data_IF_550313958759
#
_entry.id   IF_550313958759
#
_cell.length_a   1.000
_cell.length_b   1.000
_cell.length_c   1.000
_cell.angle_alpha   90.00
_cell.angle_beta   90.00
_cell.angle_gamma   90.00
#
_symmetry.space_group_name_H-M   'P 1'
#
loop_
_entity.id
_entity.type
_entity.pdbx_description
1 polymer ?
#
# COMPACT_ATOMS: atom_id res chain seq x y z
N UNK A 1 25.96 -14.06 4.37
CA UNK A 1 25.47 -12.69 2.78
C UNK A 1 24.18 -12.71 3.08
N UNK A 2 23.93 -11.88 3.63
CA UNK A 2 22.38 -11.40 3.58
C UNK A 2 21.74 -11.31 2.32
N UNK A 3 20.10 -12.19 2.93
CA UNK A 3 18.94 -12.19 1.47
C UNK A 3 17.99 -12.29 2.22
N UNK A 4 17.10 -11.59 1.21
CA UNK A 4 15.81 -10.99 1.15
C UNK A 4 15.15 -11.57 -0.02
N UNK A 5 13.87 -11.99 0.56
CA UNK A 5 12.84 -12.45 -0.36
C UNK A 5 11.72 -11.49 -0.61
N UNK A 6 11.56 -11.44 -2.11
CA UNK A 6 10.59 -10.02 -2.26
C UNK A 6 9.94 -11.51 -3.51
N UNK A 7 8.37 -11.13 -3.75
CA UNK A 7 7.38 -11.27 -4.13
C UNK A 7 6.17 -10.35 -4.69
N UNK A 8 5.92 -10.64 -5.70
CA UNK A 8 4.37 -9.33 -6.54
C UNK A 8 3.39 -11.00 -7.10
N UNK A 9 2.33 -11.60 -6.56
CA UNK A 9 2.08 -12.29 -7.19
C UNK A 9 2.61 -13.40 -7.71
N UNK A 10 2.90 -14.02 -8.55
CA UNK A 10 3.17 -15.51 -9.14
C UNK A 10 4.35 -15.18 -8.81
N UNK A 11 5.38 -13.87 -8.95
CA UNK A 11 6.90 -13.71 -9.23
C UNK A 11 7.54 -13.31 -7.94
N UNK A 12 8.22 -14.41 -7.27
CA UNK A 12 9.39 -14.07 -6.17
C UNK A 12 10.78 -14.81 -6.89
N UNK A 13 11.69 -13.66 -5.84
CA UNK A 13 13.03 -13.65 -6.40
C UNK A 13 13.68 -13.72 -4.68
N UNK A 14 14.94 -13.54 -4.56
CA UNK A 14 15.93 -13.73 -3.66
C UNK A 14 17.26 -12.49 -3.47
N UNK A 15 17.14 -11.28 -3.39
CA UNK A 15 17.93 -10.78 -3.42
C UNK A 15 18.70 -10.52 -2.49
N UNK A 16 20.16 -9.70 -2.56
CA UNK A 16 21.24 -9.95 -1.84
C UNK A 16 20.80 -8.22 -1.66
N UNK A 17 21.93 -7.56 -0.57
CA UNK A 17 21.80 -6.36 -0.08
C UNK A 17 22.23 -5.56 -1.74
N UNK A 18 23.29 -5.51 -1.96
CA UNK A 18 23.62 -4.65 -3.15
C UNK A 18 22.52 -4.58 -4.03
N UNK A 19 21.38 -5.61 -4.39
CA UNK A 19 20.22 -5.45 -5.11
C UNK A 19 19.10 -4.37 -4.54
N UNK A 20 18.97 -3.59 -3.19
CA UNK A 20 17.70 -3.63 -2.72
C UNK A 20 17.71 -2.23 -3.04
N UNK A 21 17.51 -1.95 -4.83
CA UNK A 21 17.23 -0.48 -5.09
C UNK A 21 15.70 -0.79 -5.89
N UNK A 22 15.00 0.64 -5.75
CA UNK A 22 13.63 0.97 -6.72
C UNK A 22 13.84 1.02 -8.05
N UNK A 23 15.18 0.84 -8.54
CA UNK A 23 14.98 0.64 -10.02
C UNK A 23 15.40 -0.95 -10.24
N UNK A 24 16.12 -1.94 -9.73
CA UNK A 24 16.16 -3.34 -9.44
C UNK A 24 15.10 -3.86 -9.62
N UNK A 25 14.54 -3.59 -8.62
CA UNK A 25 13.16 -4.30 -7.89
C UNK A 25 11.84 -3.92 -9.00
N UNK A 26 12.06 -2.85 -9.47
CA UNK A 26 10.87 -2.18 -10.37
C UNK A 26 11.21 -2.78 -11.84
N UNK A 27 12.53 -3.17 -12.15
CA UNK A 27 12.41 -3.46 -13.71
C UNK A 27 11.76 -5.21 -13.28
N UNK A 28 12.24 -5.78 -12.27
CA UNK A 28 12.23 -7.32 -12.16
C UNK A 28 10.28 -7.16 -11.80
N UNK A 29 9.89 -6.61 -11.14
CA UNK A 29 8.30 -6.60 -10.89
C UNK A 29 7.42 -6.00 -11.95
N UNK A 30 8.16 -4.91 -12.94
CA UNK A 30 7.41 -4.52 -13.85
C UNK A 30 6.52 -3.06 -13.36
N UNK A 31 6.89 -2.48 -12.07
CA UNK A 31 6.59 -1.75 -11.50
C UNK A 31 7.13 -0.58 -11.34
N UNK A 32 6.76 0.83 -11.17
CA UNK A 32 6.87 2.62 -11.65
C UNK A 32 7.81 2.60 -10.01
N UNK A 33 9.21 2.96 -10.28
CA UNK A 33 10.17 3.34 -9.13
C UNK A 33 9.31 3.97 -8.38
N UNK A 34 9.16 5.32 -8.70
CA UNK A 34 8.36 6.39 -7.71
C UNK A 34 7.36 6.09 -7.30
N UNK A 35 6.81 4.98 -7.15
CA UNK A 35 5.72 4.03 -6.88
C UNK A 35 5.67 3.19 -5.79
N UNK A 36 6.95 2.57 -5.66
CA UNK A 36 7.29 1.33 -5.40
C UNK A 36 7.29 1.64 -4.15
N UNK A 37 6.56 0.56 -2.94
CA UNK A 37 7.46 0.25 -1.24
C UNK A 37 6.80 -1.16 -1.30
N UNK A 38 7.64 -1.93 -0.29
CA UNK A 38 7.15 -2.77 -0.19
C UNK A 38 6.41 -3.12 1.26
N UNK A 39 5.97 -4.53 1.27
CA UNK A 39 5.14 -4.61 2.96
C UNK A 39 6.18 -6.08 3.64
N UNK A 40 6.07 -5.65 5.18
CA UNK A 40 6.62 -7.14 5.54
C UNK A 40 5.18 -7.93 5.59
N UNK A 41 5.50 -9.62 6.81
CA UNK A 41 4.73 -10.53 6.74
C UNK A 41 3.49 -9.73 7.52
N UNK A 42 3.62 -8.30 8.70
CA UNK A 42 2.79 -7.88 9.33
C UNK A 42 2.18 -6.85 8.47
N UNK A 43 2.77 -6.77 7.63
CA UNK A 43 1.65 -5.96 6.29
C UNK A 43 2.21 -4.17 6.51
N UNK A 44 3.34 -4.43 7.12
CA UNK A 44 3.98 -3.04 7.26
C UNK A 44 4.56 -2.39 6.27
N UNK A 45 3.80 -1.18 5.89
CA UNK A 45 4.86 -0.80 4.71
C UNK A 45 6.29 0.24 5.03
N UNK A 46 7.40 -0.47 4.04
CA UNK A 46 8.55 0.20 3.68
C UNK A 46 8.88 0.99 2.70
N UNK A 47 8.88 2.14 2.72
CA UNK A 47 9.49 3.28 1.74
C UNK A 47 10.93 2.98 1.69
N UNK A 48 11.22 3.06 0.31
CA UNK A 48 13.10 3.57 -0.35
C UNK A 48 13.00 4.72 0.22
N UNK A 49 14.46 5.12 0.49
CA UNK A 49 15.48 6.32 1.00
C UNK A 49 15.38 7.02 -0.61
N UNK A 50 15.54 8.62 -0.30
CA UNK A 50 15.15 9.65 -1.11
C UNK A 50 16.68 9.12 -2.55
N UNK A 51 17.78 8.29 -2.48
CA UNK A 51 18.26 7.79 -3.00
C UNK A 51 17.66 6.27 -3.79
N UNK A 52 16.84 5.68 -3.14
CA UNK A 52 16.16 4.74 -4.20
C UNK A 52 16.75 3.23 -3.52
N UNK A 53 17.76 3.44 -2.52
CA UNK A 53 17.40 2.06 -1.78
C UNK A 53 16.34 1.62 -0.32
N UNK A 54 16.52 0.39 -0.22
CA UNK A 54 16.04 0.09 1.21
C UNK A 54 16.56 -0.19 2.05
N UNK A 55 16.49 0.73 3.50
CA UNK A 55 17.73 0.34 4.75
C UNK A 55 17.63 -0.97 5.47
N UNK A 56 18.66 -1.60 5.23
CA UNK A 56 18.43 -2.62 6.11
C UNK A 56 18.16 -2.87 7.02
N UNK A 57 18.10 -1.85 8.00
CA UNK A 57 17.69 -1.56 9.35
C UNK A 57 16.47 -2.03 9.74
N UNK A 58 15.50 -1.87 8.55
CA UNK A 58 14.14 -1.87 8.25
C UNK A 58 13.56 -3.30 8.12
N UNK A 59 14.84 -4.14 7.27
CA UNK A 59 14.63 -5.29 6.89
C UNK A 59 15.21 -6.57 7.98
N UNK A 60 14.62 -7.22 8.21
CA UNK A 60 15.02 -8.81 8.52
C UNK A 60 15.29 -9.61 7.24
N UNK A 61 16.63 -10.55 7.67
CA UNK A 61 17.40 -11.29 7.36
C UNK A 61 16.62 -12.50 7.36
N UNK A 62 16.42 -12.79 5.81
CA UNK A 62 15.44 -13.92 5.29
C UNK A 62 14.14 -13.54 5.21
N UNK A 63 13.92 -12.28 5.46
CA UNK A 63 12.23 -11.44 5.82
C UNK A 63 11.61 -11.98 4.27
N UNK A 64 10.35 -11.56 4.41
CA UNK A 64 9.90 -11.72 2.85
C UNK A 64 8.75 -10.38 2.59
N UNK A 65 8.90 -10.02 1.65
CA UNK A 65 8.80 -8.91 1.59
C UNK A 65 7.00 -8.81 0.35
N UNK A 66 6.14 -8.23 0.81
CA UNK A 66 5.75 -8.03 -1.38
C UNK A 66 5.68 -6.87 -1.57
N UNK A 67 6.00 -6.81 -2.90
CA UNK A 67 6.20 -5.46 -3.74
C UNK A 67 5.26 -5.05 -4.25
N UNK A 68 4.82 -3.72 -3.80
CA UNK A 68 3.62 -3.08 -4.75
C UNK A 68 3.83 -1.56 -5.76
N UNK A 69 3.22 -1.20 -5.49
CA UNK A 69 3.09 0.07 -6.83
C UNK A 69 2.54 0.19 -8.24
N UNK A 70 2.71 0.91 -8.85
CA UNK A 70 1.76 1.35 -10.25
C UNK A 70 1.95 0.48 -10.88
N UNK A 71 1.66 -0.66 -11.76
CA UNK A 71 2.27 -1.07 -12.98
C UNK A 71 2.73 -0.40 -13.98
N UNK A 72 4.43 -0.73 -14.86
CA UNK A 72 4.33 -0.04 -16.06
C UNK A 72 3.52 -0.83 -17.01
N UNK A 73 2.42 0.30 -17.10
CA UNK A 73 1.82 0.39 -18.35
C UNK A 73 2.25 0.54 -19.60
N UNK A 74 2.88 0.24 -20.52
CA UNK A 74 3.30 0.92 -21.94
C UNK A 74 2.03 1.37 -22.56
N UNK A 75 1.08 2.02 -22.17
CA UNK A 75 -0.10 3.00 -22.91
C UNK A 75 0.45 2.90 -24.42
N UNK A 76 -0.13 2.23 -24.97
CA UNK A 76 -0.52 2.38 -26.37
C UNK A 76 -1.54 3.28 -26.73
N UNK A 77 -1.99 4.44 -26.86
CA UNK A 77 -3.22 5.33 -27.16
C UNK A 77 -4.33 4.25 -28.07
N UNK A 78 -5.29 4.89 -28.15
CA UNK A 78 -6.33 3.95 -28.73
C UNK A 78 -6.45 4.66 -30.33
N UNK A 79 -6.36 3.23 -31.65
CA UNK A 79 -7.61 3.41 -32.75
C UNK A 79 -7.36 2.18 -33.29
N UNK A 80 -8.37 1.29 -33.46
CA UNK A 80 -8.90 0.41 -34.22
C UNK A 80 -8.23 -0.93 -34.59
N UNK A 81 -8.78 -1.98 -35.23
CA UNK A 81 -8.60 -3.67 -35.08
C UNK A 81 -8.13 -3.89 -36.38
N UNK A 82 -7.02 -4.73 -35.68
CA UNK A 82 -6.89 -6.37 -36.44
C UNK A 82 -5.65 -7.28 -36.09
N UNK A 83 -5.87 -8.51 -35.37
CA UNK A 83 -5.05 -9.55 -35.47
C UNK A 83 -4.69 -10.30 -36.17
N UNK A 84 -3.57 -10.92 -36.49
CA UNK A 84 -2.71 -11.55 -35.05
C UNK A 84 -1.74 -11.09 -36.24
N UNK A 85 -0.60 -11.98 -34.65
CA UNK A 85 1.06 -12.16 -34.45
C UNK A 85 1.98 -10.75 -34.49
N UNK A 86 2.32 -11.36 -32.66
CA UNK A 86 3.46 -10.36 -32.95
C UNK A 86 5.17 -11.81 -32.91
N UNK A 87 6.11 -11.21 -33.95
CA UNK A 87 6.81 -12.01 -34.02
C UNK A 87 7.36 -11.98 -32.38
N UNK A 88 8.07 -13.54 -32.28
CA UNK A 88 8.70 -13.82 -30.74
C UNK A 88 9.95 -13.79 -31.37
N UNK A 89 10.57 -12.53 -30.38
CA UNK A 89 12.09 -12.69 -30.65
C UNK A 89 12.84 -14.28 -29.46
N UNK A 90 13.03 -15.05 -30.08
CA UNK A 90 14.16 -16.14 -29.28
C UNK A 90 15.13 -16.07 -29.33
N UNK A 91 15.84 -15.73 -28.36
CA UNK A 91 16.98 -16.06 -28.36
C UNK A 91 17.38 -17.56 -28.48
N UNK A 92 18.15 -18.08 -30.24
CA UNK A 92 18.77 -19.26 -30.31
C UNK A 92 20.15 -19.25 -30.00
N UNK A 93 20.34 -20.29 -29.30
CA UNK A 93 21.35 -20.92 -28.82
C UNK A 93 21.87 -21.92 -29.84
N UNK A 94 23.36 -21.48 -30.45
CA UNK A 94 24.32 -21.92 -31.83
C UNK A 94 24.66 -23.46 -30.62
N UNK A 95 24.02 -24.72 -31.46
CA UNK A 95 24.91 -26.21 -31.25
C UNK A 95 25.20 -25.84 -32.78
N UNK A 96 27.14 -25.85 -32.54
CA UNK A 96 27.48 -26.01 -33.95
C UNK A 96 27.39 -27.38 -34.41
N UNK A 97 27.92 -27.24 -35.98
CA UNK A 97 27.54 -28.26 -36.94
C UNK A 97 28.63 -29.30 -36.76
N UNK A 98 28.56 -30.65 -37.39
CA UNK A 98 28.95 -31.37 -38.44
C UNK A 98 28.32 -32.23 -38.99
N UNK A 99 27.95 -32.29 -40.31
CA UNK A 99 27.63 -32.78 -41.42
C UNK A 99 27.12 -33.83 -41.40
N UNK A 100 25.87 -33.99 -42.73
CA UNK A 100 26.51 -35.34 -43.18
C UNK A 100 24.58 -35.44 -43.96
N UNK A 101 24.32 -34.95 -45.42
CA UNK A 101 23.33 -35.39 -46.42
C UNK A 101 21.98 -36.27 -46.22
N UNK A 102 20.97 -35.67 -46.46
CA UNK A 102 19.78 -36.17 -47.11
C UNK A 102 19.81 -37.58 -47.70
N UNK A 103 18.43 -38.27 -47.01
CA UNK A 103 17.72 -38.92 -48.43
C UNK A 103 16.11 -38.78 -48.15
N UNK A 104 15.34 -38.72 -48.67
CA UNK A 104 13.94 -38.78 -48.64
C UNK A 104 13.38 -40.34 -48.29
N UNK A 105 12.57 -40.23 -47.66
CA UNK A 105 11.71 -41.56 -47.98
C UNK A 105 10.17 -41.07 -46.81
N UNK A 106 9.22 -41.19 -47.79
CA UNK A 106 8.03 -41.02 -47.41
C UNK A 106 7.87 -41.89 -46.23
N UNK A 107 7.23 -41.13 -44.70
CA UNK A 107 7.31 -41.57 -43.59
C UNK A 107 5.37 -41.45 -43.34
N UNK A 108 4.57 -42.20 -43.72
CA UNK A 108 3.40 -42.27 -43.09
C UNK A 108 3.33 -41.54 -41.58
N UNK A 109 2.20 -40.89 -41.35
CA UNK A 109 2.09 -40.14 -39.96
C UNK A 109 1.99 -41.25 -39.20
N UNK A 110 2.85 -41.85 -38.22
CA UNK A 110 2.83 -42.40 -37.31
C UNK A 110 1.82 -41.66 -36.05
N UNK A 111 0.42 -41.70 -36.15
CA UNK A 111 -0.38 -41.40 -35.06
C UNK A 111 0.53 -41.01 -33.73
N UNK A 112 0.58 -39.89 -33.64
CA UNK A 112 1.48 -39.29 -32.23
C UNK A 112 0.43 -39.73 -30.65
N UNK A 113 0.58 -41.10 -30.18
CA UNK A 113 -0.44 -40.89 -28.73
C UNK A 113 -0.42 -39.61 -28.27
N UNK A 114 -1.74 -39.78 -28.42
CA UNK A 114 -2.20 -38.62 -27.32
C UNK A 114 -1.28 -38.35 -26.10
N UNK A 115 -0.81 -37.18 -25.44
CA UNK A 115 -0.50 -37.60 -24.30
C UNK A 115 -1.31 -37.63 -22.83
N UNK A 116 -0.82 -38.78 -22.41
CA UNK A 116 -1.83 -38.93 -21.15
C UNK A 116 -1.16 -38.65 -19.74
N UNK A 117 -1.79 -38.65 -18.90
CA UNK A 117 -1.37 -38.17 -17.28
C UNK A 117 -2.26 -39.07 -16.36
N UNK A 118 -1.41 -39.14 -15.28
CA UNK A 118 -1.71 -40.20 -14.22
C UNK A 118 -1.69 -39.30 -12.93
N UNK A 119 -3.10 -39.61 -12.50
CA UNK A 119 -3.20 -39.80 -11.48
C UNK A 119 -3.72 -40.19 -10.10
N UNK A 120 -3.57 -40.54 -8.70
CA UNK A 120 -4.36 -41.37 -7.43
C UNK A 120 -5.39 -39.99 -7.19
N UNK A 121 -6.39 -41.13 -7.08
CA UNK A 121 -7.83 -40.77 -6.29
C UNK A 121 -8.16 -41.64 -5.27
N UNK A 122 -8.26 -41.39 -3.95
CA UNK A 122 -8.62 -41.28 -3.37
C UNK A 122 -10.26 -42.07 -2.73
N UNK A 123 -10.80 -43.41 -2.78
CA UNK A 123 -12.04 -44.16 -2.90
C UNK A 123 -12.18 -44.35 -1.05
N UNK A 124 -12.74 -42.91 -0.62
CA UNK A 124 -13.46 -42.49 0.72
C UNK A 124 -14.57 -43.09 1.38
N UNK A 125 -14.81 -43.62 2.25
CA UNK A 125 -16.11 -43.62 2.98
C UNK A 125 -16.13 -43.04 4.06
N UNK A 126 -17.01 -42.84 4.79
CA UNK A 126 -17.31 -42.04 5.78
C UNK A 126 -17.46 -42.89 7.33
N UNK A 127 -16.77 -42.69 8.14
CA UNK A 127 -16.61 -43.39 9.08
C UNK A 127 -16.95 -41.91 10.21
N UNK A 128 -17.46 -41.79 11.22
CA UNK A 128 -17.63 -40.55 12.50
C UNK A 128 -17.38 -39.27 12.15
N UNK A 129 -18.30 -39.04 11.09
CA UNK A 129 -18.22 -37.32 10.06
C UNK A 129 -16.85 -37.37 9.08
N UNK A 130 -16.35 -38.45 9.29
CA UNK A 130 -14.82 -38.12 8.99
C UNK A 130 -14.36 -38.93 7.26
N UNK A 131 -13.98 -38.62 6.12
CA UNK A 131 -13.76 -39.05 4.94
C UNK A 131 -12.40 -40.04 5.83
N UNK A 132 -12.23 -41.12 5.61
CA UNK A 132 -11.39 -42.16 5.67
C UNK A 132 -11.36 -43.09 3.96
N UNK A 133 -9.88 -42.81 4.20
CA UNK A 133 -9.45 -43.61 2.45
C UNK A 133 -9.17 -45.36 2.98
N UNK A 134 -10.44 -46.15 1.87
CA UNK A 134 -10.55 -47.04 1.59
C UNK A 134 -9.90 -47.79 0.85
N UNK A 135 -9.35 -46.62 -0.47
CA UNK A 135 -8.76 -47.40 -1.74
C UNK A 135 -7.76 -46.12 -2.60
N UNK A 136 -6.99 -46.53 -2.86
CA UNK A 136 -6.77 -45.47 -4.07
C UNK A 136 -6.23 -46.12 -5.13
N UNK A 137 -6.91 -45.31 -6.34
CA UNK A 137 -7.12 -45.62 -7.31
C UNK A 137 -6.01 -44.58 -8.43
N UNK A 138 -5.43 -45.00 -9.29
CA UNK A 138 -4.38 -44.60 -9.85
C UNK A 138 -5.37 -44.47 -11.35
N UNK A 139 -5.47 -43.22 -11.71
CA UNK A 139 -6.27 -42.97 -13.09
C UNK A 139 -5.36 -42.38 -14.30
N UNK A 140 -5.67 -42.65 -14.90
CA UNK A 140 -4.85 -42.23 -16.60
C UNK A 140 -6.46 -42.28 -17.21
N UNK A 141 -5.47 -40.59 -17.59
CA UNK A 141 -6.42 -39.48 -18.61
C UNK A 141 -5.94 -38.71 -19.38
N UNK A 142 -6.57 -38.39 -20.41
CA UNK A 142 -5.63 -37.09 -21.49
C UNK A 142 -6.18 -35.87 -20.72
N UNK A 143 -5.95 -34.86 -21.76
CA UNK A 143 -5.98 -33.50 -21.84
C UNK A 143 -7.00 -33.26 -21.86
N UNK A 144 -8.38 -33.65 -22.83
CA UNK A 144 -9.39 -34.02 -23.25
C UNK A 144 -10.57 -34.88 -22.21
N UNK A 145 -9.74 -35.30 -21.46
CA UNK A 145 -11.01 -35.81 -20.34
C UNK A 145 -10.35 -35.32 -18.83
N UNK A 146 -9.50 -34.65 -18.89
CA UNK A 146 -9.09 -33.76 -17.74
C UNK A 146 -10.35 -32.42 -17.08
N UNK A 147 -11.68 -33.11 -16.77
CA UNK A 147 -12.69 -32.31 -16.44
C UNK A 147 -13.05 -33.20 -15.28
N UNK A 148 -13.98 -32.79 -13.99
CA UNK A 148 -14.44 -33.66 -13.58
C UNK A 148 -15.02 -34.65 -13.92
N UNK A 149 -15.98 -34.02 -14.69
CA UNK A 149 -16.88 -35.70 -15.25
C UNK A 149 -16.11 -36.40 -15.91
N UNK A 150 -15.07 -36.37 -16.74
CA UNK A 150 -13.90 -37.16 -17.54
C UNK A 150 -13.36 -38.29 -16.49
N UNK A 151 -12.37 -37.60 -15.52
CA UNK A 151 -12.06 -38.47 -14.27
C UNK A 151 -13.03 -39.00 -13.26
N UNK A 152 -14.56 -38.53 -13.28
CA UNK A 152 -15.36 -39.22 -12.86
C UNK A 152 -15.96 -40.27 -13.27
N UNK A 153 -15.80 -40.32 -14.78
CA UNK A 153 -15.95 -41.54 -15.50
C UNK A 153 -15.12 -42.70 -15.31
N UNK A 154 -13.67 -42.17 -15.41
CA UNK A 154 -12.34 -43.15 -15.23
C UNK A 154 -12.75 -43.50 -14.12
N UNK A 155 -13.01 -42.85 -12.91
CA UNK A 155 -13.56 -43.75 -11.90
C UNK A 155 -14.26 -44.90 -11.77
N UNK A 156 -15.56 -44.31 -12.25
CA UNK A 156 -16.75 -45.78 -12.57
C UNK A 156 -16.25 -46.46 -13.11
N UNK A 157 -15.64 -46.46 -14.32
CA UNK A 157 -14.86 -47.49 -15.14
C UNK A 157 -14.53 -48.55 -14.33
N UNK A 158 -13.07 -47.96 -13.70
CA UNK A 158 -12.30 -48.70 -13.04
C UNK A 158 -13.07 -49.55 -11.74
N UNK A 159 -13.80 -48.87 -11.46
CA UNK A 159 -14.52 -49.37 -10.28
C UNK A 159 -15.48 -50.71 -10.35
N UNK A 160 -15.74 -50.47 -11.92
CA UNK A 160 -16.97 -51.32 -12.33
C UNK A 160 -18.01 -51.55 -11.43
N UNK A 161 -18.62 -50.04 -11.15
CA UNK A 161 -19.87 -49.89 -10.42
C UNK A 161 -20.38 -48.94 -11.18
N UNK A 162 -22.04 -48.40 -10.70
CA UNK A 162 -22.70 -47.99 -11.06
C UNK A 162 -23.21 -46.56 -10.27
N UNK A 163 -22.65 -46.95 -8.97
CA UNK A 163 -22.93 -45.87 -7.82
C UNK A 163 -22.92 -44.22 -8.20
N UNK A 164 -23.85 -44.02 -7.46
CA UNK A 164 -23.21 -41.71 -7.94
C UNK A 164 -21.70 -41.53 -7.15
N UNK A 165 -20.74 -41.46 -7.48
CA UNK A 165 -19.83 -41.01 -6.99
C UNK A 165 -19.89 -39.78 -7.37
N UNK A 166 -19.11 -38.57 -6.01
CA UNK A 166 -18.58 -37.45 -6.07
C UNK A 166 -17.50 -36.94 -5.87
N UNK A 167 -17.05 -36.26 -6.68
CA UNK A 167 -15.51 -35.69 -5.83
C UNK A 167 -15.60 -34.82 -5.18
N UNK A 168 -14.30 -34.67 -4.05
CA UNK A 168 -14.14 -34.10 -3.09
C UNK A 168 -12.67 -33.57 -2.87
N UNK A 169 -12.90 -32.51 -2.13
CA UNK A 169 -11.00 -32.11 -2.09
C UNK A 169 -10.91 -32.11 -0.43
N UNK A 170 -9.34 -32.12 -0.33
CA UNK A 170 -9.17 -32.77 1.05
C UNK A 170 -9.58 -32.38 2.12
N UNK A 171 -10.32 -31.55 1.89
CA UNK A 171 -11.44 -30.87 2.94
C UNK A 171 -12.93 -31.62 2.84
N UNK A 172 -13.09 -32.42 2.11
CA UNK A 172 -14.62 -33.10 1.82
C UNK A 172 -15.44 -31.90 1.55
N UNK A 173 -14.79 -31.05 0.45
CA UNK A 173 -15.73 -30.38 -0.37
C UNK A 173 -15.90 -30.74 -1.93
N UNK A 174 -17.23 -30.78 -2.73
CA UNK A 174 -17.41 -31.07 -3.89
C UNK A 174 -16.24 -30.03 -4.69
N UNK A 175 -16.06 -30.72 -5.61
CA UNK A 175 -14.77 -30.17 -7.05
C UNK A 175 -16.28 -30.06 -7.55
N UNK A 176 -16.70 -28.76 -7.94
CA UNK A 176 -17.67 -28.84 -9.16
C UNK A 176 -16.97 -28.47 -10.33
N UNK A 177 -17.35 -28.47 -11.48
CA UNK A 177 -16.84 -28.08 -12.57
C UNK A 177 -16.72 -27.52 -13.69
N UNK A 178 -15.41 -26.43 -13.76
CA UNK A 178 -15.44 -24.90 -14.32
C UNK A 178 -14.54 -24.87 -14.69
N UNK A 179 -14.34 -23.73 -15.79
CA UNK A 179 -12.96 -23.29 -16.16
C UNK A 179 -11.75 -23.47 -15.39
N UNK A 180 -11.65 -23.45 -14.22
CA UNK A 180 -10.52 -23.64 -13.33
C UNK A 180 -10.37 -25.27 -12.36
N UNK A 181 -11.08 -25.87 -13.17
CA UNK A 181 -11.12 -27.33 -12.87
C UNK A 181 -10.81 -28.30 -13.96
N UNK A 182 -10.70 -27.76 -15.04
CA UNK A 182 -10.31 -28.41 -16.26
C UNK A 182 -9.21 -28.06 -16.68
N UNK A 183 -8.43 -29.04 -17.56
CA UNK A 183 -7.35 -28.90 -17.89
C UNK A 183 -6.20 -29.92 -17.31
N UNK A 184 -5.45 -30.68 -17.60
CA UNK A 184 -4.58 -30.89 -16.91
C UNK A 184 -3.41 -30.59 -15.96
N UNK A 185 -3.56 -29.30 -16.09
CA UNK A 185 -2.61 -28.58 -14.94
C UNK A 185 -2.93 -28.44 -13.45
N UNK A 186 -4.31 -28.62 -13.36
CA UNK A 186 -5.47 -29.16 -12.04
C UNK A 186 -5.70 -30.44 -11.59
N UNK A 187 -5.20 -31.19 -12.32
CA UNK A 187 -5.41 -33.27 -11.81
C UNK A 187 -4.28 -32.78 -11.83
N UNK A 188 -2.91 -32.71 -12.12
CA UNK A 188 -1.50 -32.86 -11.83
C UNK A 188 -0.98 -32.71 -10.50
N UNK A 189 -1.64 -31.94 -9.98
CA UNK A 189 -1.33 -31.28 -8.83
C UNK A 189 -1.21 -32.08 -7.54
N UNK A 190 0.25 -32.66 -7.43
CA UNK A 190 0.51 -33.78 -6.23
C UNK A 190 0.47 -33.53 -4.65
N UNK A 191 0.05 -32.06 -4.80
CA UNK A 191 -0.22 -31.62 -3.12
C UNK A 191 -2.09 -32.20 -2.90
N UNK A 192 -2.69 -31.77 -3.72
CA UNK A 192 -3.97 -32.01 -3.48
C UNK A 192 -4.37 -33.00 -3.31
N UNK A 193 -5.52 -33.09 -2.49
CA UNK A 193 -5.85 -34.74 -2.19
C UNK A 193 -7.37 -34.84 -3.40
N UNK A 194 -7.57 -35.46 -3.88
CA UNK A 194 -9.16 -35.50 -4.68
C UNK A 194 -9.68 -37.35 -4.07
N UNK A 195 -10.88 -37.10 -3.53
CA UNK A 195 -11.18 -38.17 -2.82
C UNK A 195 -12.62 -37.93 -3.91
N UNK A 196 -13.04 -40.19 -4.21
CA UNK A 196 -14.36 -40.19 -4.92
C UNK A 196 -15.31 -40.86 -3.16
N UNK A 197 -16.15 -40.14 -3.04
CA UNK A 197 -16.79 -40.34 -2.12
C UNK A 197 -18.36 -40.80 -2.43
N UNK A 198 -19.43 -41.62 -2.59
CA UNK A 198 -20.14 -41.91 -2.78
C UNK A 198 -21.02 -41.14 -2.30
N UNK A 199 -22.31 -40.66 -3.29
CA UNK A 199 -23.49 -39.68 -2.98
C UNK A 199 -23.88 -39.53 -1.54
N UNK A 200 -24.35 -40.72 -1.31
CA UNK A 200 -25.22 -40.75 -0.52
C UNK A 200 -24.43 -40.33 0.74
N UNK A 201 -23.44 -41.11 1.31
CA UNK A 201 -22.22 -40.29 2.14
C UNK A 201 -21.75 -39.22 2.06
N UNK A 202 -21.84 -38.47 0.81
CA UNK A 202 -21.64 -37.08 0.45
C UNK A 202 -22.52 -36.37 1.55
N UNK A 203 -24.07 -36.42 1.19
CA UNK A 203 -25.33 -35.72 1.75
C UNK A 203 -25.34 -35.61 3.02
N UNK A 204 -24.69 -37.15 3.60
CA UNK A 204 -24.70 -37.30 5.37
C UNK A 204 -23.57 -36.38 5.92
N UNK A 205 -22.69 -36.25 5.34
CA UNK A 205 -21.48 -35.26 5.66
C UNK A 205 -21.77 -34.15 5.75
N UNK A 206 -22.70 -33.43 4.55
CA UNK A 206 -23.36 -31.99 4.44
C UNK A 206 -23.95 -31.51 5.44
N UNK A 207 -24.97 -32.69 6.09
CA UNK A 207 -26.04 -32.40 6.85
C UNK A 207 -24.89 -32.41 8.62
N UNK A 208 -24.12 -33.49 8.61
CA UNK A 208 -23.55 -33.23 9.57
C UNK A 208 -22.97 -32.16 9.91
N UNK A 209 -22.07 -31.55 9.01
CA UNK A 209 -21.73 -30.22 9.18
C UNK A 209 -22.39 -29.23 9.72
N UNK A 210 -23.81 -29.32 8.92
CA UNK A 210 -24.59 -28.01 8.94
C UNK A 210 -25.44 -28.04 10.29
N UNK A 211 -25.53 -29.57 10.66
CA UNK A 211 -25.90 -29.45 12.47
C UNK A 211 -24.98 -28.71 13.40
N UNK A 212 -23.49 -29.09 13.22
CA UNK A 212 -22.93 -28.41 13.88
C UNK A 212 -22.91 -26.97 14.08
N UNK A 213 -22.91 -26.22 12.83
CA UNK A 213 -23.10 -24.86 12.61
C UNK A 213 -24.08 -24.27 13.25
N UNK A 214 -25.63 -25.10 12.85
CA UNK A 214 -27.04 -24.32 13.99
C UNK A 214 -26.78 -24.37 15.30
N UNK A 215 -25.63 -24.96 16.27
CA UNK A 215 -25.48 -24.78 17.45
C UNK A 215 -24.49 -24.07 17.67
N UNK A 216 -24.27 -22.96 16.66
CA UNK A 216 -22.91 -21.53 17.24
C UNK A 216 -23.38 -20.46 16.35
N UNK A 217 -24.69 -20.10 16.38
CA UNK A 217 -24.92 -19.42 15.35
C UNK A 217 -25.90 -18.62 16.31
N UNK A 218 -26.41 -19.27 17.28
CA UNK A 218 -27.32 -18.03 18.34
C UNK A 218 -26.74 -16.65 19.20
N UNK A 219 -25.35 -17.33 20.04
CA UNK A 219 -24.55 -16.12 20.61
C UNK A 219 -23.52 -15.52 19.84
N UNK A 220 -23.00 -16.05 18.86
CA UNK A 220 -21.45 -15.04 18.30
C UNK A 220 -22.26 -13.83 17.56
N UNK A 221 -23.41 -14.48 16.98
CA UNK A 221 -23.83 -13.23 16.00
C UNK A 221 -24.40 -12.02 16.29
N UNK A 222 -24.74 -11.80 17.96
CA UNK A 222 -25.08 -10.70 18.65
C UNK A 222 -23.62 -10.25 19.27
N UNK A 223 -22.80 -10.78 19.22
CA UNK A 223 -21.78 -10.48 19.73
C UNK A 223 -20.47 -9.38 18.50
N UNK A 224 -21.13 -10.10 17.35
CA UNK A 224 -20.58 -9.45 15.87
C UNK A 224 -21.06 -8.40 15.99
N UNK A 225 -22.35 -8.27 16.15
CA UNK A 225 -23.27 -7.21 15.56
C UNK A 225 -23.00 -6.02 16.51
N UNK A 226 -22.62 -5.85 17.97
CA UNK A 226 -22.44 -5.30 18.95
C UNK A 226 -21.02 -4.60 18.40
N UNK A 227 -19.98 -5.77 18.31
CA UNK A 227 -18.69 -4.87 17.84
C UNK A 227 -18.74 -4.10 16.88
N UNK A 228 -20.16 -4.51 15.53
CA UNK A 228 -19.44 -3.50 14.30
C UNK A 228 -20.21 -2.49 14.62
N UNK A 229 -21.38 -1.86 15.77
CA UNK A 229 -21.75 -0.97 15.66
C UNK A 229 -20.55 0.04 16.69
N UNK A 230 -19.93 -0.60 17.76
CA UNK A 230 -18.62 -0.12 18.83
C UNK A 230 -17.83 0.59 17.18
N UNK A 231 -17.31 -0.28 16.23
CA UNK A 231 -16.65 0.23 15.00
C UNK A 231 -17.27 1.38 14.21
N UNK A 232 -18.48 1.49 13.78
CA UNK A 232 -18.89 2.34 13.33
C UNK A 232 -19.43 3.86 14.36
N UNK A 233 -19.58 3.62 15.48
CA UNK A 233 -19.13 4.82 16.30
C UNK A 233 -18.06 5.34 16.33
N UNK A 234 -16.66 4.70 16.51
CA UNK A 234 -15.47 4.55 16.00
C UNK A 234 -15.26 5.88 15.32
N UNK A 235 -15.67 5.15 13.84
CA UNK A 235 -15.06 5.59 12.34
C UNK A 235 -16.43 6.94 12.18
N UNK A 236 -17.94 7.13 13.11
CA UNK A 236 -18.15 8.69 13.05
C UNK A 236 -17.11 9.59 13.49
N UNK A 237 -16.59 9.11 14.75
CA UNK A 237 -15.82 9.91 15.13
C UNK A 237 -14.67 10.17 14.45
N UNK A 238 -13.64 9.75 13.99
CA UNK A 238 -12.37 9.82 13.00
C UNK A 238 -12.94 10.90 11.62
N UNK A 239 -14.32 10.71 11.19
CA UNK A 239 -14.79 11.46 10.53
C UNK A 239 -15.05 13.06 10.42
N UNK A 240 -15.15 13.13 12.12
CA UNK A 240 -15.35 14.50 12.51
C UNK A 240 -14.03 15.41 12.82
N UNK A 241 -13.01 14.15 12.77
CA UNK A 241 -11.55 14.69 13.21
C UNK A 241 -11.37 15.07 11.76
N UNK A 242 -10.98 14.28 10.80
CA UNK A 242 -11.09 14.47 9.70
C UNK A 242 -11.41 16.11 9.05
N UNK A 243 -12.79 16.22 9.00
CA UNK A 243 -13.63 17.56 8.69
C UNK A 243 -12.68 18.55 9.34
N UNK A 244 -12.33 18.47 10.98
CA UNK A 244 -12.11 19.59 11.68
C UNK A 244 -9.97 19.79 11.12
N UNK A 245 -9.16 18.66 11.10
CA UNK A 245 -7.78 18.80 10.59
C UNK A 245 -8.02 19.44 8.92
N UNK A 246 -9.14 19.21 8.40
CA UNK A 246 -9.44 20.00 7.09
C UNK A 246 -9.39 21.07 6.97
N UNK A 247 -10.44 21.73 8.06
CA UNK A 247 -11.03 22.90 7.54
C UNK A 247 -9.71 23.96 8.51
N UNK A 248 -8.66 23.43 9.55
CA UNK A 248 -7.90 24.20 10.35
C UNK A 248 -6.61 24.32 9.08
N UNK A 249 -6.25 22.82 8.39
CA UNK A 249 -5.51 23.33 6.98
C UNK A 249 -6.13 24.35 6.18
N UNK A 250 -7.38 24.77 5.52
CA UNK A 250 -7.69 25.47 4.89
C UNK A 250 -7.52 26.81 5.52
N UNK A 251 -7.90 27.27 6.86
CA UNK A 251 -7.34 28.28 7.47
C UNK A 251 -5.86 28.52 7.41
N UNK A 252 -5.20 27.41 7.95
CA UNK A 252 -3.77 27.56 7.62
C UNK A 252 -3.19 28.07 6.24
N UNK A 253 -3.91 27.30 5.42
CA UNK A 253 -3.67 28.08 3.97
C UNK A 253 -3.83 28.82 3.55
N UNK A 254 -5.10 29.59 4.03
CA UNK A 254 -5.30 30.55 3.56
C UNK A 254 -4.85 31.87 4.29
N UNK A 255 -4.52 31.40 5.74
CA UNK A 255 -3.52 32.75 6.14
C UNK A 255 -2.03 32.30 5.99
N UNK A 256 -1.67 31.62 5.43
CA UNK A 256 -0.35 31.42 4.85
C UNK A 256 0.38 32.93 3.87
N UNK A 257 -0.22 33.51 3.82
CA UNK A 257 0.23 35.31 3.45
C UNK A 257 0.25 35.91 4.27
N UNK A 258 -0.90 36.22 4.95
CA UNK A 258 -1.39 37.32 6.02
C UNK A 258 -0.86 36.80 7.66
N UNK A 259 -0.30 35.44 7.95
CA UNK A 259 0.17 35.12 9.74
C UNK A 259 1.76 34.88 9.11
N UNK A 260 2.75 35.64 9.94
CA UNK A 260 4.11 35.21 10.51
C UNK A 260 4.15 34.70 12.18
N UNK A 261 4.42 33.69 11.38
CA UNK A 261 4.79 32.98 12.47
C UNK A 261 6.48 33.08 13.51
N UNK A 262 6.09 33.90 14.42
CA UNK A 262 7.91 34.47 15.02
C UNK A 262 7.60 33.62 16.32
N UNK A 263 9.24 33.35 16.48
CA UNK A 263 9.74 32.13 17.74
C UNK A 263 9.63 33.25 18.70
N UNK A 264 9.60 32.64 19.98
CA UNK A 264 9.62 33.80 21.25
C UNK A 264 10.63 34.78 21.69
N UNK A 265 11.79 34.09 20.59
CA UNK A 265 12.76 35.14 20.34
C UNK A 265 12.55 36.04 19.25
N UNK A 266 12.08 36.03 18.47
CA UNK A 266 11.78 36.72 17.39
C UNK A 266 10.84 37.93 17.59
N UNK A 267 9.90 37.56 18.70
CA UNK A 267 8.48 38.09 19.30
C UNK A 267 9.13 39.07 19.76
N UNK A 268 10.09 39.12 21.05
CA UNK A 268 10.57 39.51 21.77
C UNK A 268 11.38 40.82 21.25
N UNK A 269 12.39 40.62 20.05
CA UNK A 269 13.30 41.31 19.37
C UNK A 269 12.71 42.16 18.41
N UNK A 270 11.03 42.14 18.10
CA UNK A 270 10.09 42.86 17.51
C UNK A 270 9.58 43.77 18.50
N UNK A 271 9.43 43.36 19.76
CA UNK A 271 8.85 44.38 20.88
C UNK A 271 9.47 45.09 21.08
N UNK A 272 11.24 44.84 21.40
CA UNK A 272 12.08 45.50 21.83
C UNK A 272 12.24 47.22 21.00
N UNK A 273 12.04 46.41 19.88
CA UNK A 273 12.49 47.41 18.25
C UNK A 273 11.76 48.16 18.30
N UNK A 274 10.23 48.31 18.24
CA UNK A 274 9.47 49.27 18.39
C UNK A 274 8.17 49.39 19.36
N UNK A 275 8.85 48.97 20.85
CA UNK A 275 8.15 49.47 21.84
C UNK A 275 8.85 50.82 22.41
N UNK A 276 7.67 51.58 22.49
CA UNK A 276 8.13 53.02 23.70
C UNK A 276 8.85 52.82 24.78
N UNK A 277 10.26 53.80 24.37
CA UNK A 277 11.24 53.83 25.39
C UNK A 277 10.45 54.60 27.39
N UNK A 278 9.20 55.06 27.14
CA UNK A 278 8.49 55.43 27.80
C UNK A 278 7.67 54.93 28.70
N UNK A 279 6.18 54.09 27.83
CA UNK A 279 5.67 53.44 28.09
C UNK A 279 5.56 52.65 28.08
N UNK A 280 6.53 51.86 27.42
CA UNK A 280 6.97 50.08 27.18
C UNK A 280 5.56 49.60 26.25
N UNK A 281 4.42 50.52 25.79
CA UNK A 281 3.75 49.68 24.66
C UNK A 281 4.61 50.10 23.52
N UNK A 282 3.41 49.64 22.03
CA UNK A 282 3.77 49.66 20.96
C UNK A 282 3.69 51.33 20.62
N UNK A 283 4.78 51.96 19.53
CA UNK A 283 5.02 53.18 19.27
C UNK A 283 3.63 53.56 18.64
N UNK A 284 3.16 54.20 19.43
CA UNK A 284 1.59 55.00 18.48
C UNK A 284 2.14 56.31 17.92
N UNK A 285 2.59 56.49 16.28
CA UNK A 285 2.70 57.82 16.00
C UNK A 285 4.60 57.83 16.29
N UNK A 286 5.63 57.02 15.95
CA UNK A 286 6.71 56.23 16.04
C UNK A 286 7.50 57.72 15.62
N UNK A 287 8.46 58.46 17.16
CA UNK A 287 9.02 59.48 16.41
C UNK A 287 10.48 58.35 16.47
N UNK A 288 11.74 59.22 15.61
CA UNK A 288 12.79 58.99 15.65
C UNK A 288 13.62 60.16 16.37
N UNK A 289 14.75 59.20 16.88
CA UNK A 289 15.90 60.57 17.00
C UNK A 289 17.21 60.64 16.23
N UNK A 290 17.76 62.02 15.55
CA UNK A 290 18.46 61.74 14.66
C UNK A 290 20.16 61.72 15.88
N UNK A 291 20.29 61.91 17.06
CA UNK A 291 21.38 61.57 18.15
C UNK A 291 21.71 60.11 18.46
N UNK A 292 20.67 59.66 17.81
CA UNK A 292 21.13 57.62 18.43
C UNK A 292 21.04 57.13 16.93
N UNK A 293 20.23 57.97 16.44
CA UNK A 293 19.73 57.03 14.83
C UNK A 293 18.94 56.00 14.90
N UNK A 294 17.50 56.10 16.30
CA UNK A 294 16.81 55.34 16.64
C UNK A 294 15.47 55.86 16.54
N UNK A 295 14.42 54.63 16.63
CA UNK A 295 13.25 55.07 17.12
C UNK A 295 13.32 55.13 18.75
N UNK A 296 12.56 55.87 19.34
CA UNK A 296 12.62 56.24 20.92
C UNK A 296 11.07 56.37 21.19
N UNK A 297 9.95 56.67 20.78
CA UNK A 297 8.56 56.33 21.28
C UNK A 297 7.61 56.97 20.73
N UNK A 298 6.67 56.77 21.19
CA UNK A 298 5.03 57.21 20.72
C UNK A 298 5.50 59.27 20.35
N UNK A 299 4.52 59.77 19.52
CA UNK A 299 4.70 60.79 19.79
C UNK A 299 4.17 62.03 21.01
N UNK A 300 3.18 61.61 22.01
CA UNK A 300 2.71 61.95 22.80
C UNK A 300 3.93 61.96 24.00
N UNK A 301 4.66 60.63 24.28
CA UNK A 301 5.06 60.30 25.62
C UNK A 301 6.42 61.28 24.88
N UNK A 302 6.88 61.48 24.64
CA UNK A 302 8.10 61.95 23.69
C UNK A 302 7.97 63.96 23.84
N UNK A 303 6.86 63.99 23.21
CA UNK A 303 6.37 65.82 23.55
C UNK A 303 5.93 66.41 24.72
N UNK A 304 5.97 65.07 25.59
CA UNK A 304 5.60 65.20 27.17
C UNK A 304 7.07 65.28 27.84
N UNK A 305 7.94 63.93 27.71
CA UNK A 305 9.48 64.52 27.75
C UNK A 305 9.86 65.66 27.76
N UNK A 306 10.64 66.29 25.98
CA UNK A 306 10.79 67.48 25.90
C UNK A 306 9.98 68.63 26.51
N UNK A 307 9.52 68.82 27.33
CA UNK A 307 8.46 69.51 27.81
C UNK A 307 9.62 69.84 29.31
N UNK A 308 9.55 68.49 30.20
CA UNK A 308 10.10 68.19 31.19
C UNK A 308 11.54 67.73 31.22
N UNK A 309 12.47 67.61 30.00
CA UNK A 309 13.46 67.56 30.25
C UNK A 309 14.30 67.87 28.83
N UNK A 310 15.49 68.79 28.25
CA UNK A 310 15.82 68.50 27.06
C UNK A 310 16.92 68.04 26.40
N UNK A 311 16.93 66.88 27.23
CA UNK A 311 17.63 65.56 26.86
C UNK A 311 17.08 64.38 25.71
N UNK A 312 17.71 63.68 25.11
CA UNK A 312 17.27 62.18 24.85
C UNK A 312 16.62 61.32 25.47
N UNK A 313 15.77 60.75 25.63
CA UNK A 313 15.11 59.64 26.70
C UNK A 313 16.05 58.08 26.30
N UNK A 314 16.36 58.51 25.55
CA UNK A 314 17.11 57.08 24.82
C UNK A 314 19.15 56.64 25.12
N UNK A 315 19.54 58.20 24.70
CA UNK A 315 21.06 58.23 24.73
C UNK A 315 21.09 59.53 25.80
N UNK A 316 20.66 60.14 26.29
CA UNK A 316 20.77 61.09 26.99
C UNK A 316 21.72 62.69 26.34
N UNK A 317 21.88 62.65 25.72
CA UNK A 317 22.20 63.94 25.03
C UNK A 317 21.87 65.27 24.70
N UNK A 318 22.09 65.89 24.68
CA UNK A 318 21.76 67.37 25.09
C UNK A 318 21.23 67.76 23.80
N UNK A 319 20.80 68.65 23.72
CA UNK A 319 19.82 69.23 22.26
C UNK A 319 18.65 68.07 21.68
N UNK A 320 17.82 67.35 22.52
CA UNK A 320 17.14 66.39 21.52
C UNK A 320 16.24 67.26 20.74
N UNK A 321 15.23 68.43 21.08
CA UNK A 321 14.24 68.99 20.67
C UNK A 321 14.35 69.62 19.06
N UNK A 322 15.56 69.98 18.52
CA UNK A 322 15.39 69.99 17.26
C UNK A 322 16.23 68.33 16.35
N UNK A 323 16.06 67.55 17.00
CA UNK A 323 17.19 66.56 16.67
C UNK A 323 15.80 65.35 16.78
N UNK A 324 14.57 65.31 16.95
CA UNK A 324 13.54 64.27 16.91
C UNK A 324 12.09 64.90 16.05
N UNK A 325 12.13 63.93 15.32
CA UNK A 325 11.22 63.67 14.16
C UNK A 325 10.06 63.04 14.22
N UNK A 326 8.84 63.02 13.80
CA UNK A 326 7.73 62.29 13.50
C UNK A 326 8.29 60.83 12.07
N UNK A 327 8.24 59.82 12.43
CA UNK A 327 8.00 59.01 11.33
C UNK A 327 6.35 58.59 10.65
N UNK A 328 6.35 59.14 9.87
CA UNK A 328 5.15 58.79 9.07
C UNK A 328 5.22 57.72 7.89
N UNK A 329 3.98 57.03 7.75
CA UNK A 329 3.56 56.20 7.23
C UNK A 329 3.87 54.25 7.90
N UNK A 330 5.12 54.59 9.25
CA UNK A 330 4.97 53.25 10.33
C UNK A 330 3.89 53.37 10.92
N UNK A 331 3.23 54.21 11.58
CA UNK A 331 1.94 53.97 12.44
C UNK A 331 1.29 52.61 11.85
N UNK A 332 0.85 52.71 10.67
CA UNK A 332 -0.57 51.60 9.77
C UNK A 332 0.62 50.16 9.71
N UNK A 333 1.42 50.10 9.80
CA UNK A 333 2.70 48.81 9.62
C UNK A 333 2.83 48.66 11.30
N UNK A 334 2.48 49.35 12.19
CA UNK A 334 2.53 49.12 13.43
C UNK A 334 1.07 48.42 14.35
N UNK A 335 0.20 48.89 13.35
CA UNK A 335 -1.32 48.98 13.93
C UNK A 335 -1.57 47.28 13.86
N UNK A 336 -1.19 46.89 12.24
CA UNK A 336 -1.10 45.41 12.21
C UNK A 336 -0.24 44.51 13.38
N UNK A 337 1.10 44.51 13.92
CA UNK A 337 1.84 44.32 14.87
C UNK A 337 1.43 44.47 16.51
N UNK A 338 0.12 45.12 16.39
CA UNK A 338 -0.56 45.46 18.00
C UNK A 338 -0.93 44.23 18.99
N UNK A 339 -0.93 43.00 17.86
CA UNK A 339 -1.21 41.58 18.49
C UNK A 339 0.12 41.10 19.34
N UNK A 340 1.00 41.28 18.85
CA UNK A 340 2.32 40.67 19.00
C UNK A 340 3.14 41.34 20.41
N UNK A 341 2.03 42.45 20.80
CA UNK A 341 2.14 43.53 22.32
C UNK A 341 1.27 42.98 23.19
N UNK A 342 0.54 42.14 22.68
CA UNK A 342 -1.02 41.81 23.58
C UNK A 342 -0.65 40.63 24.46
N UNK A 343 0.63 39.85 25.05
CA UNK A 343 0.40 38.89 25.53
C UNK A 343 1.84 39.76 26.70
#
# INVERSE_FOLDING_TARGET
>A
MESFVFFRGNKRITLKENDLTTDKIGRIFQVHGPSLYITDDNNVALFPEPDGHFSLLDLTVRGHYEVHGEGISVECSPNTPVTPNPTRFSFHRPVSAAAGSATGSSAVPRATMPKTFQRNIFIAELHDDKLETNKTLTVRFSEFESSVSGILSKVKEALGQEDSLILTDGQGKEILDSEGTRGSAYWKQNARKVFAVPQEEFLQLREGKRRRLSRREDTGLQEVVDTIEEVVAAAQGLQAVSTTMKELLEFANSNRRTTVSLTDAETTAVRDAFACIICKGPMNEPMVSSCCQSLIGCRICIEEWQTNSPSCPKCRAGDSGNNIQRLMGLSDALAVLRNIFLD
#
